data_IF_818218786456
#
_entry.id   IF_818218786456
#
_cell.length_a   1.000
_cell.length_b   1.000
_cell.length_c   1.000
_cell.angle_alpha   90.00
_cell.angle_beta   90.00
_cell.angle_gamma   90.00
#
_symmetry.space_group_name_H-M   'P 1'
#
loop_
_entity.id
_entity.type
_entity.pdbx_description
1 polymer ?
#
# COMPACT_ATOMS: atom_id res chain seq x y z
N UNK A 1 49.91 10.07 -7.74
CA UNK A 1 48.95 8.36 -8.32
C UNK A 1 49.10 7.64 -6.94
N UNK A 2 47.75 8.02 -6.29
CA UNK A 2 47.53 7.11 -4.98
C UNK A 2 47.22 6.22 -5.65
N UNK A 3 47.95 4.78 -4.50
CA UNK A 3 47.64 3.77 -4.84
C UNK A 3 46.67 3.52 -3.49
N UNK A 4 45.76 3.60 -4.32
CA UNK A 4 44.35 2.79 -3.51
C UNK A 4 44.39 0.83 -3.67
N UNK A 5 44.87 0.94 -2.58
CA UNK A 5 44.99 -0.56 -2.23
C UNK A 5 43.80 -1.21 -1.36
N UNK A 6 42.81 -1.53 -1.90
CA UNK A 6 41.55 -1.78 -1.42
C UNK A 6 42.18 -3.20 -0.94
N UNK A 7 42.15 -3.89 0.44
CA UNK A 7 42.43 -5.27 0.71
C UNK A 7 41.06 -6.43 0.92
N UNK A 8 40.16 -5.57 -0.36
CA UNK A 8 38.89 -6.31 -0.71
C UNK A 8 38.98 -6.79 -1.91
N UNK A 9 40.41 -5.84 -2.86
CA UNK A 9 40.28 -6.32 -4.52
C UNK A 9 41.47 -7.65 -4.51
N UNK A 10 42.08 -8.07 -3.54
CA UNK A 10 42.66 -9.06 -3.31
C UNK A 10 42.25 -10.50 -2.78
N UNK A 11 41.09 -10.27 -2.61
CA UNK A 11 40.65 -11.58 -1.57
C UNK A 11 40.01 -12.23 -2.86
N UNK A 12 40.50 -13.78 -2.97
CA UNK A 12 39.66 -14.66 -4.08
C UNK A 12 38.70 -15.07 -3.45
N UNK A 13 37.22 -14.32 -4.58
CA UNK A 13 35.79 -14.49 -3.98
C UNK A 13 35.47 -15.81 -4.10
N UNK A 14 36.31 -17.18 -4.39
CA UNK A 14 36.20 -18.08 -4.44
C UNK A 14 36.55 -19.11 -2.91
N UNK A 15 36.93 -18.92 -1.98
CA UNK A 15 37.31 -19.23 -0.95
C UNK A 15 36.60 -18.78 0.22
N UNK A 16 35.88 -17.71 0.08
CA UNK A 16 35.04 -17.18 1.39
C UNK A 16 33.47 -17.47 0.47
N UNK A 17 33.09 -18.48 1.56
CA UNK A 17 31.69 -18.62 1.84
C UNK A 17 31.15 -17.94 2.54
N UNK A 18 29.85 -17.01 2.15
CA UNK A 18 29.09 -16.19 2.83
C UNK A 18 29.33 -16.25 4.05
N UNK A 19 30.00 -15.62 4.98
CA UNK A 19 30.20 -15.74 6.55
C UNK A 19 28.78 -14.95 7.14
N UNK A 20 28.16 -15.63 8.05
CA UNK A 20 26.85 -15.35 8.40
C UNK A 20 27.53 -14.36 9.22
N UNK A 21 26.95 -13.33 9.36
CA UNK A 21 27.19 -11.55 9.97
C UNK A 21 27.51 -11.82 11.31
N UNK A 22 28.59 -11.58 11.69
CA UNK A 22 29.02 -11.48 13.52
C UNK A 22 27.42 -10.67 14.20
N UNK A 23 27.32 -10.65 15.35
CA UNK A 23 26.40 -10.21 15.92
C UNK A 23 26.32 -8.51 16.13
N UNK A 24 27.70 -8.37 15.78
CA UNK A 24 28.34 -6.76 15.56
C UNK A 24 27.55 -6.00 14.15
N UNK A 25 27.89 -6.98 13.17
CA UNK A 25 27.64 -7.03 12.09
C UNK A 25 26.17 -6.90 11.32
N UNK A 26 25.24 -7.38 11.95
CA UNK A 26 24.48 -7.73 12.22
C UNK A 26 22.90 -6.10 12.87
N UNK A 27 23.96 -5.78 14.29
CA UNK A 27 23.40 -4.70 14.61
C UNK A 27 23.81 -3.12 14.20
N UNK A 28 24.93 -3.09 13.22
CA UNK A 28 24.98 -2.48 12.15
C UNK A 28 24.29 -2.11 10.85
N UNK A 29 24.41 -3.61 10.53
CA UNK A 29 23.56 -3.58 9.31
C UNK A 29 21.99 -2.45 9.92
N UNK A 30 21.50 -3.43 11.01
CA UNK A 30 20.12 -3.41 11.31
C UNK A 30 19.87 -1.41 11.62
N UNK A 31 21.58 -0.59 11.91
CA UNK A 31 21.43 0.37 12.46
C UNK A 31 21.31 1.16 11.61
N UNK A 32 22.11 0.90 10.28
CA UNK A 32 21.90 2.27 8.89
C UNK A 32 21.05 1.47 7.51
N UNK A 33 20.99 0.64 7.13
CA UNK A 33 20.34 -0.01 6.20
C UNK A 33 19.31 0.61 6.07
N UNK A 34 18.91 1.19 4.72
CA UNK A 34 17.65 1.80 4.13
C UNK A 34 17.09 0.36 3.33
N UNK A 35 15.57 0.29 3.84
CA UNK A 35 14.74 -1.11 3.03
C UNK A 35 15.02 -1.09 1.75
N UNK A 36 15.60 -2.26 1.27
CA UNK A 36 15.44 -2.21 -0.83
C UNK A 36 13.79 -2.31 -0.99
N UNK A 37 13.23 -1.66 -2.10
CA UNK A 37 12.41 -1.32 -2.47
C UNK A 37 12.38 -2.38 -3.70
N UNK A 38 10.88 -2.94 -4.18
CA UNK A 38 10.93 -2.59 -5.48
C UNK A 38 9.44 -1.95 -6.11
N UNK A 39 9.33 -0.99 -6.73
CA UNK A 39 8.60 -0.07 -6.68
C UNK A 39 7.54 -0.53 -8.33
N UNK A 40 6.40 -0.53 -8.75
CA UNK A 40 5.83 -0.48 -9.87
C UNK A 40 5.73 0.74 -10.31
N UNK A 41 6.34 0.94 -11.56
CA UNK A 41 6.59 2.36 -12.44
C UNK A 41 5.98 1.91 -13.85
N UNK A 42 5.35 2.79 -14.81
CA UNK A 42 5.21 2.90 -16.24
C UNK A 42 4.88 1.23 -16.80
N UNK A 43 4.72 0.14 -16.12
CA UNK A 43 4.75 -0.53 -16.65
C UNK A 43 6.08 -1.78 -16.27
N UNK A 44 7.30 -1.38 -15.63
CA UNK A 44 7.96 -1.78 -15.41
C UNK A 44 7.99 -2.15 -13.55
N UNK A 45 8.89 -2.64 -13.13
CA UNK A 45 8.92 -2.89 -11.77
C UNK A 45 10.95 -2.05 -11.29
N UNK A 46 10.95 -1.27 -10.76
CA UNK A 46 12.06 -0.61 -10.04
C UNK A 46 12.50 -1.07 -9.37
N UNK A 47 14.03 -1.73 -9.16
CA UNK A 47 14.35 -2.00 -7.94
C UNK A 47 15.48 -0.88 -7.14
N UNK A 48 14.68 -0.38 -6.17
CA UNK A 48 15.72 0.92 -5.37
C UNK A 48 16.21 0.43 -4.03
N UNK A 49 17.83 0.30 -4.33
CA UNK A 49 18.65 0.18 -3.09
C UNK A 49 19.37 1.37 -2.47
N UNK A 50 19.14 1.35 -1.28
CA UNK A 50 19.69 3.04 -0.52
C UNK A 50 18.67 4.60 -1.42
N UNK A 51 17.98 4.03 -1.87
CA UNK A 51 17.46 5.38 -2.51
C UNK A 51 17.56 5.45 -3.80
N UNK A 52 18.27 4.99 -4.50
CA UNK A 52 18.97 4.94 -5.60
C UNK A 52 18.28 3.58 -6.67
N UNK A 53 17.70 3.76 -8.23
CA UNK A 53 17.85 2.97 -8.91
C UNK A 53 18.85 1.60 -9.53
N UNK A 54 18.24 0.70 -8.91
CA UNK A 54 19.11 -0.45 -8.92
C UNK A 54 19.26 -1.50 -9.78
N UNK A 55 18.31 -0.92 -10.73
CA UNK A 55 17.83 -1.79 -12.15
C UNK A 55 15.93 -1.95 -12.08
N UNK A 56 16.13 -2.49 -13.42
CA UNK A 56 14.20 -2.22 -13.92
C UNK A 56 14.19 -4.30 -13.85
N UNK A 57 13.16 -4.52 -13.45
CA UNK A 57 12.69 -5.97 -13.36
C UNK A 57 11.37 -5.91 -14.33
N UNK A 58 11.38 -6.81 -15.54
CA UNK A 58 10.49 -7.11 -16.28
C UNK A 58 8.63 -7.32 -15.56
N UNK A 59 7.93 -7.18 -16.04
CA UNK A 59 6.54 -8.28 -15.78
C UNK A 59 6.24 -9.18 -16.77
N UNK A 60 5.91 -10.09 -16.23
CA UNK A 60 5.54 -10.57 -15.11
C UNK A 60 6.66 -10.46 -13.62
N UNK A 61 6.34 -10.37 -12.55
CA UNK A 61 7.33 -10.47 -11.39
C UNK A 61 7.18 -11.62 -10.15
N UNK A 62 7.97 -12.73 -10.48
CA UNK A 62 7.46 -13.50 -9.32
C UNK A 62 8.17 -12.90 -8.25
N UNK A 63 7.01 -13.69 -6.81
CA UNK A 63 7.53 -12.61 -5.24
C UNK A 63 7.27 -14.33 -4.64
N UNK A 64 7.81 -14.53 -3.32
CA UNK A 64 6.86 -15.20 -2.43
C UNK A 64 7.10 -13.59 -1.41
N UNK A 65 5.92 -13.70 -0.62
CA UNK A 65 5.30 -13.07 0.40
C UNK A 65 5.51 -13.31 1.50
N UNK A 66 6.92 -12.55 2.25
CA UNK A 66 7.18 -12.84 3.66
C UNK A 66 7.08 -12.18 4.16
N UNK A 67 5.91 -11.54 4.17
CA UNK A 67 5.47 -10.03 5.28
C UNK A 67 4.16 -9.56 4.58
N UNK A 68 3.18 -9.32 5.00
CA UNK A 68 2.14 -8.54 4.77
C UNK A 68 1.85 -7.57 6.03
N UNK A 69 1.26 -6.41 5.91
CA UNK A 69 0.53 -5.46 6.70
C UNK A 69 -0.96 -6.17 7.03
N UNK A 70 -1.04 -6.35 8.48
CA UNK A 70 -2.01 -6.96 9.05
C UNK A 70 -3.24 -6.27 8.73
N UNK A 71 -3.34 -5.03 8.58
CA UNK A 71 -4.56 -4.17 8.18
C UNK A 71 -5.01 -4.55 6.64
N UNK A 72 -5.64 -4.22 6.09
CA UNK A 72 -6.47 -4.81 4.76
C UNK A 72 -6.43 -3.32 4.07
N UNK A 73 -6.14 -2.12 4.84
CA UNK A 73 -5.27 -1.32 4.23
C UNK A 73 -4.67 -0.48 5.21
N UNK A 74 -2.99 0.09 4.96
CA UNK A 74 -2.31 1.31 5.17
C UNK A 74 -3.24 2.32 5.32
N UNK A 75 -2.78 3.66 5.79
CA UNK A 75 -3.15 4.83 5.21
C UNK A 75 -1.95 6.08 4.93
N UNK A 76 -2.09 6.83 4.00
CA UNK A 76 -1.27 8.03 4.60
C UNK A 76 -2.10 9.20 3.69
N UNK A 77 -1.28 10.45 4.35
CA UNK A 77 -1.94 11.94 3.42
C UNK A 77 -1.02 12.55 3.79
N UNK A 78 -0.84 13.53 2.70
CA UNK A 78 0.25 15.21 2.27
C UNK A 78 -0.52 15.84 2.40
N UNK A 79 -0.55 17.30 2.63
CA UNK A 79 -0.74 18.19 2.90
C UNK A 79 -0.42 18.73 1.81
N UNK A 80 0.94 18.83 1.19
CA UNK A 80 1.39 19.22 -0.02
C UNK A 80 1.01 18.03 -0.95
N UNK A 81 1.01 19.11 -2.71
CA UNK A 81 0.51 18.03 -3.71
C UNK A 81 1.97 17.40 -3.97
N UNK A 82 2.50 16.70 -4.20
CA UNK A 82 3.21 15.81 -4.66
C UNK A 82 3.65 16.80 -6.08
N UNK A 83 5.28 16.65 -5.55
CA UNK A 83 6.27 17.76 -6.64
C UNK A 83 7.24 16.79 -6.98
N UNK A 84 7.54 16.07 -8.65
CA UNK A 84 8.40 15.02 -8.45
C UNK A 84 9.75 15.89 -8.19
N UNK A 85 9.74 16.86 -8.42
CA UNK A 85 11.34 17.62 -8.20
C UNK A 85 11.53 17.98 -6.88
N UNK A 86 10.93 17.37 -5.88
CA UNK A 86 10.83 18.02 -4.57
C UNK A 86 11.75 16.40 -3.68
N UNK A 87 12.37 16.92 -2.49
CA UNK A 87 12.95 16.18 -1.96
C UNK A 87 11.50 14.89 -1.67
N UNK A 88 11.69 13.73 -1.20
CA UNK A 88 10.50 12.85 -0.97
C UNK A 88 10.60 13.01 0.75
N UNK A 89 9.30 13.63 1.24
CA UNK A 89 9.04 14.31 2.39
C UNK A 89 8.15 12.68 3.06
N UNK A 90 7.80 12.86 4.50
CA UNK A 90 7.07 11.92 4.97
C UNK A 90 5.38 12.32 5.00
N UNK A 91 4.39 11.02 5.03
CA UNK A 91 3.19 11.93 5.36
C UNK A 91 3.14 12.55 6.41
N UNK A 92 2.30 13.65 6.08
CA UNK A 92 1.90 14.56 7.35
C UNK A 92 0.88 13.79 8.61
N UNK A 93 0.32 12.72 8.13
CA UNK A 93 -0.76 11.73 8.83
C UNK A 93 -0.40 10.25 8.27
N UNK A 94 0.00 9.24 9.27
CA UNK A 94 -0.24 8.09 8.41
C UNK A 94 -0.95 7.01 9.45
N UNK A 95 -1.03 5.90 9.56
CA UNK A 95 -1.77 4.82 9.73
C UNK A 95 -1.29 3.19 9.88
N UNK A 96 -1.21 2.77 10.47
CA UNK A 96 -0.61 1.23 10.02
C UNK A 96 -1.92 0.39 10.18
N UNK A 97 -2.43 1.01 11.12
CA UNK A 97 -3.57 -0.64 11.31
C UNK A 97 -5.05 0.35 10.52
N UNK A 98 -4.91 1.46 9.68
CA UNK A 98 -5.88 1.97 8.85
C UNK A 98 -7.01 2.21 9.45
N UNK A 99 -6.80 2.18 10.95
CA UNK A 99 -8.19 2.98 12.36
C UNK A 99 -7.97 3.92 12.76
N UNK A 100 -6.61 3.95 13.28
CA UNK A 100 -5.86 5.36 14.20
C UNK A 100 -5.41 6.08 13.66
N UNK A 101 -4.76 6.78 14.00
CA UNK A 101 -3.39 7.94 13.42
C UNK A 101 -1.92 6.99 14.01
N UNK A 102 -1.11 6.97 13.71
CA UNK A 102 -0.31 6.57 14.33
C UNK A 102 0.32 7.25 15.51
N UNK A 103 0.48 6.68 16.81
CA UNK A 103 1.25 7.60 17.95
C UNK A 103 1.96 8.53 17.66
N UNK A 104 3.46 8.56 16.90
CA UNK A 104 4.68 9.00 16.79
C UNK A 104 3.85 10.35 16.05
N UNK A 105 2.58 10.57 15.71
CA UNK A 105 1.81 11.71 14.88
C UNK A 105 1.53 13.03 15.56
N UNK A 106 2.84 14.07 15.59
CA UNK A 106 2.28 14.98 16.67
C UNK A 106 1.27 16.21 15.95
N UNK A 107 0.91 16.13 14.86
CA UNK A 107 -0.44 16.99 14.68
C UNK A 107 -1.40 15.42 13.64
N UNK A 108 -2.57 15.05 14.48
CA UNK A 108 -2.67 13.69 13.57
C UNK A 108 -4.13 14.77 13.01
N UNK A 109 -4.65 14.26 11.64
CA UNK A 109 -5.54 15.15 11.03
C UNK A 109 -6.84 14.85 11.53
N UNK A 110 -7.30 13.48 12.69
CA UNK A 110 -8.46 13.21 12.77
C UNK A 110 -8.21 12.48 14.25
N UNK A 111 -9.12 12.09 14.98
CA UNK A 111 -8.71 11.19 16.31
C UNK A 111 -9.39 9.26 15.72
N UNK A 112 -9.86 9.90 14.73
CA UNK A 112 -9.81 8.03 14.08
C UNK A 112 -9.77 8.45 12.47
N UNK A 113 -9.76 6.93 11.87
CA UNK A 113 -9.11 6.95 10.56
C UNK A 113 -10.58 7.45 9.74
N UNK A 114 -11.50 7.08 10.19
CA UNK A 114 -13.15 6.63 9.63
C UNK A 114 -13.56 7.93 9.52
N UNK A 115 -13.50 8.51 10.20
CA UNK A 115 -14.28 10.12 10.62
C UNK A 115 -13.63 10.75 10.35
N UNK A 116 -12.53 10.91 9.95
CA UNK A 116 -11.50 11.79 9.90
C UNK A 116 -11.79 12.96 8.19
N UNK A 117 -11.58 14.58 8.63
CA UNK A 117 -11.76 14.75 7.58
C UNK A 117 -11.45 14.91 6.12
N UNK A 118 -10.09 14.62 5.51
CA UNK A 118 -9.33 14.13 4.97
C UNK A 118 -9.54 12.59 4.25
N UNK A 119 -10.12 12.13 4.98
CA UNK A 119 -11.18 10.68 4.02
C UNK A 119 -12.35 10.48 3.91
N UNK A 120 -12.74 12.09 3.44
CA UNK A 120 -14.36 12.01 2.90
C UNK A 120 -14.61 12.20 1.55
N UNK A 121 -15.02 11.44 0.46
CA UNK A 121 -14.80 11.61 -0.53
C UNK A 121 -15.29 13.44 -0.98
N UNK A 122 -13.64 14.00 -2.32
CA UNK A 122 -13.86 15.33 -2.53
C UNK A 122 -13.08 15.96 -1.83
N UNK A 123 -12.48 15.42 -0.74
CA UNK A 123 -11.62 15.99 -0.04
C UNK A 123 -10.30 15.91 -0.70
N UNK A 124 -10.37 15.47 -1.14
CA UNK A 124 -8.98 15.29 -2.29
C UNK A 124 -8.65 16.13 -4.06
N UNK A 125 -8.16 15.74 -4.49
CA UNK A 125 -8.16 16.10 -6.31
C UNK A 125 -9.99 15.59 -6.64
N UNK A 126 -10.71 16.89 -7.23
CA UNK A 126 -12.01 15.89 -7.61
C UNK A 126 -12.78 15.15 -6.52
N UNK A 127 -13.42 14.19 -6.84
CA UNK A 127 -14.14 13.28 -5.99
C UNK A 127 -13.22 12.02 -5.66
N UNK A 128 -12.10 12.60 -5.55
CA UNK A 128 -11.13 11.83 -4.38
C UNK A 128 -11.00 11.74 -3.40
N UNK A 129 -10.59 11.09 -1.82
CA UNK A 129 -10.20 11.39 -0.72
C UNK A 129 -8.80 11.53 -0.57
N UNK A 130 -8.40 12.97 0.21
CA UNK A 130 -6.74 13.11 0.17
C UNK A 130 -6.02 12.27 1.29
N UNK A 131 -6.63 11.20 1.99
CA UNK A 131 -6.10 10.46 2.87
C UNK A 131 -6.19 9.20 2.08
N UNK A 132 -5.10 8.35 1.19
CA UNK A 132 -5.11 7.11 0.71
C UNK A 132 -4.82 6.25 1.07
N UNK A 133 -5.25 5.33 0.75
CA UNK A 133 -5.01 3.88 1.22
C UNK A 133 -3.84 3.18 0.25
N UNK A 134 -2.83 2.52 1.42
CA UNK A 134 -2.05 1.76 0.80
C UNK A 134 -1.93 0.35 1.42
N UNK A 135 -1.17 -0.53 1.06
CA UNK A 135 -0.48 -1.96 1.65
C UNK A 135 1.01 -2.10 1.01
N UNK A 136 1.43 -2.17 2.26
CA UNK A 136 2.73 -2.68 2.25
C UNK A 136 3.05 -4.33 2.37
N UNK A 137 4.00 -4.59 1.73
CA UNK A 137 4.28 -6.35 1.56
C UNK A 137 5.68 -6.14 1.74
N UNK A 138 6.69 -7.25 2.06
CA UNK A 138 7.64 -7.69 2.29
C UNK A 138 8.01 -8.55 1.47
N UNK A 139 8.39 -8.78 0.50
CA UNK A 139 9.00 -9.80 -0.62
C UNK A 139 10.66 -10.34 -0.69
N UNK A 140 10.66 -11.60 -0.84
CA UNK A 140 11.64 -12.60 -1.81
C UNK A 140 11.46 -12.23 -2.95
N UNK A 141 12.67 -12.23 -3.75
CA UNK A 141 12.69 -12.86 -5.08
C UNK A 141 12.86 -14.18 -5.58
N UNK A 142 12.34 -15.35 -6.19
CA UNK A 142 12.53 -16.68 -5.93
C UNK A 142 13.84 -16.87 -6.82
N UNK A 143 13.77 -16.25 -8.34
CA UNK A 143 15.01 -15.91 -9.23
C UNK A 143 16.22 -15.75 -8.61
N UNK A 144 16.42 -14.71 -7.34
CA UNK A 144 17.85 -14.50 -6.89
C UNK A 144 18.33 -15.55 -5.20
N UNK A 145 17.44 -16.66 -5.53
CA UNK A 145 17.75 -17.76 -4.17
C UNK A 145 18.79 -18.36 -4.65
N UNK A 146 19.69 -18.61 -3.94
CA UNK A 146 21.07 -19.11 -4.58
C UNK A 146 22.17 -17.98 -5.03
N UNK A 147 21.87 -16.93 -5.12
CA UNK A 147 22.67 -15.96 -6.00
C UNK A 147 23.24 -14.95 -5.47
N UNK A 148 23.77 -14.10 -5.98
CA UNK A 148 24.09 -12.42 -5.01
C UNK A 148 23.12 -11.93 -4.31
N UNK A 149 22.31 -11.77 -4.04
CA UNK A 149 20.99 -11.30 -3.70
C UNK A 149 20.16 -12.63 -2.75
N UNK A 150 20.85 -13.83 -2.72
CA UNK A 150 20.11 -14.43 -1.83
C UNK A 150 19.78 -13.33 -0.59
N UNK A 151 18.28 -14.06 0.18
CA UNK A 151 17.86 -13.98 1.64
C UNK A 151 17.78 -12.35 1.33
N UNK A 152 17.82 -11.40 0.08
CA UNK A 152 17.34 -9.90 -0.11
C UNK A 152 15.94 -9.68 0.57
N UNK A 153 15.41 -8.83 0.90
CA UNK A 153 13.94 -8.67 1.53
C UNK A 153 13.74 -7.30 0.88
N UNK A 154 12.90 -7.02 0.02
CA UNK A 154 12.26 -5.87 -0.51
C UNK A 154 11.11 -5.66 -0.27
N UNK A 155 10.71 -4.14 -0.08
CA UNK A 155 9.72 -3.57 0.28
C UNK A 155 8.37 -3.56 -0.90
N UNK A 156 7.63 -4.03 -0.84
CA UNK A 156 6.55 -3.42 -1.91
C UNK A 156 5.35 -2.99 -1.56
N UNK A 157 4.81 -1.58 -2.17
CA UNK A 157 4.14 -0.64 -1.56
C UNK A 157 2.88 -0.89 -2.76
N UNK A 158 1.30 -0.98 -2.50
CA UNK A 158 0.32 -0.80 -3.52
C UNK A 158 -0.56 -0.07 -3.29
N UNK A 159 -0.83 0.67 -3.89
CA UNK A 159 -2.12 1.62 -4.23
C UNK A 159 -3.20 0.97 -3.97
N UNK A 160 -4.49 1.73 -3.73
CA UNK A 160 -5.87 1.32 -3.45
C UNK A 160 -6.33 0.71 -4.75
N UNK A 161 -5.80 0.76 -6.27
CA UNK A 161 -7.11 0.01 -7.43
C UNK A 161 -5.95 -1.24 -7.38
N UNK A 162 -4.87 -1.08 -6.77
CA UNK A 162 -4.03 -2.77 -6.77
C UNK A 162 -4.25 -3.58 -5.54
N UNK A 163 -5.29 -3.23 -4.86
CA UNK A 163 -5.49 -3.15 -3.17
C UNK A 163 -7.02 -4.06 -3.09
N UNK A 164 -7.78 -3.72 -3.90
CA UNK A 164 -9.43 -3.76 -3.68
C UNK A 164 -10.18 -3.79 -4.99
N UNK A 165 -10.97 -4.95 -4.92
CA UNK A 165 -11.60 -5.46 -5.88
C UNK A 165 -11.90 -6.33 -6.19
N UNK A 166 -12.53 -7.05 -7.45
CA UNK A 166 -12.81 -8.36 -7.43
C UNK A 166 -11.92 -9.05 -8.65
N UNK A 167 -11.69 -10.20 -8.31
CA UNK A 167 -10.67 -10.78 -9.57
C UNK A 167 -11.37 -11.38 -10.42
N UNK A 168 -10.90 -11.63 -11.46
CA UNK A 168 -11.23 -12.25 -12.56
C UNK A 168 -10.60 -13.26 -13.06
N UNK A 169 -11.15 -15.08 -13.42
CA UNK A 169 -10.53 -16.18 -13.72
C UNK A 169 -9.12 -16.44 -12.41
N UNK A 170 -8.10 -16.64 -12.73
CA UNK A 170 -6.90 -16.52 -11.35
C UNK A 170 -6.58 -15.24 -11.26
N UNK A 171 -6.47 -14.30 -11.56
CA UNK A 171 -5.91 -13.31 -11.27
C UNK A 171 -6.85 -12.27 -10.40
N UNK A 172 -6.05 -11.26 -9.51
CA UNK A 172 -6.72 -11.03 -8.09
C UNK A 172 -5.98 -9.41 -7.95
N UNK A 173 -6.93 -8.61 -7.29
CA UNK A 173 -6.58 -7.27 -6.78
C UNK A 173 -5.78 -8.06 -5.03
N UNK A 174 -4.69 -7.56 -4.30
CA UNK A 174 -4.08 -8.02 -3.28
C UNK A 174 -5.11 -8.69 -1.91
N UNK A 175 -5.53 -8.02 -1.40
CA UNK A 175 -6.51 -8.49 -0.85
C UNK A 175 -7.35 -9.97 -1.12
N UNK A 176 -8.04 -9.54 -2.44
CA UNK A 176 -8.63 -11.18 -2.79
C UNK A 176 -7.85 -11.75 -3.13
N UNK A 177 -6.69 -11.74 -3.71
CA UNK A 177 -5.60 -12.92 -3.75
C UNK A 177 -5.47 -13.02 -2.78
N UNK A 178 -4.75 -12.61 -1.65
CA UNK A 178 -5.11 -13.01 0.17
C UNK A 178 -6.16 -13.90 0.40
N UNK A 179 -7.09 -13.55 0.45
CA UNK A 179 -8.93 -14.58 0.43
C UNK A 179 -8.66 -15.71 0.07
N UNK A 180 -8.22 -15.45 -1.59
CA UNK A 180 -8.22 -16.67 -2.67
C UNK A 180 -6.97 -17.81 -1.93
N UNK A 181 -5.78 -17.58 -1.92
CA UNK A 181 -5.02 -18.26 -1.40
C UNK A 181 -5.26 -19.05 0.24
N UNK A 182 -6.06 -18.46 0.64
CA UNK A 182 -6.48 -18.56 2.30
C UNK A 182 -7.40 -19.60 1.98
N UNK A 183 -8.51 -19.52 0.95
CA UNK A 183 -9.38 -20.20 0.81
C UNK A 183 -9.44 -21.86 0.23
N UNK A 184 -8.17 -21.59 -0.24
CA UNK A 184 -7.33 -23.03 -0.71
C UNK A 184 -6.86 -24.00 -0.20
N UNK A 185 -6.77 -23.08 1.20
CA UNK A 185 -5.97 -24.18 2.35
C UNK A 185 -4.24 -23.63 2.76
N UNK A 186 -4.15 -22.96 1.52
CA UNK A 186 -2.60 -22.44 1.29
C UNK A 186 -1.83 -21.27 2.34
N UNK A 187 -1.18 -21.36 2.81
CA UNK A 187 -0.13 -20.12 3.59
C UNK A 187 0.09 -18.97 2.60
N UNK A 188 0.05 -17.99 2.68
CA UNK A 188 0.68 -16.96 1.39
C UNK A 188 2.13 -16.80 1.42
N UNK A 189 2.93 -16.95 2.43
CA UNK A 189 4.38 -17.85 1.90
C UNK A 189 4.68 -19.04 1.68
N UNK A 190 3.60 -19.88 1.18
CA UNK A 190 3.79 -20.99 1.11
C UNK A 190 3.81 -21.06 -0.79
N UNK A 191 3.59 -19.71 -0.96
CA UNK A 191 3.02 -20.18 -2.93
C UNK A 191 3.79 -18.66 -3.53
N UNK A 192 4.40 -19.39 -4.58
CA UNK A 192 4.99 -18.45 -5.41
C UNK A 192 4.19 -17.73 -6.13
N UNK A 193 3.87 -16.21 -5.94
CA UNK A 193 2.90 -15.48 -6.68
C UNK A 193 3.57 -14.73 -7.73
N UNK A 194 3.27 -14.19 -8.77
CA UNK A 194 3.21 -13.98 -9.78
C UNK A 194 2.19 -12.37 -9.71
N UNK A 195 3.26 -11.29 -10.26
CA UNK A 195 2.47 -10.03 -9.97
C UNK A 195 2.67 -9.44 -11.50
N UNK A 196 1.73 -8.58 -11.95
CA UNK A 196 1.77 -8.34 -13.52
C UNK A 196 0.70 -7.01 -13.56
N UNK A 197 1.12 -5.89 -14.46
CA UNK A 197 0.29 -4.77 -14.46
C UNK A 197 -0.96 -5.15 -14.81
N UNK A 198 -2.03 -4.51 -14.71
CA UNK A 198 -3.47 -4.61 -14.92
C UNK A 198 -3.52 -3.23 -16.24
N UNK A 199 -3.67 -3.99 -17.51
CA UNK A 199 -3.84 -3.23 -18.92
C UNK A 199 -5.07 -2.78 -19.01
N UNK A 200 -6.19 -3.37 -18.55
CA UNK A 200 -7.38 -2.74 -18.21
C UNK A 200 -7.28 -0.89 -17.85
N UNK A 201 -6.51 -0.86 -17.10
CA UNK A 201 -6.44 0.26 -16.21
C UNK A 201 -4.70 1.12 -16.28
N UNK A 202 -4.43 0.91 -17.62
CA UNK A 202 -3.31 1.90 -18.55
C UNK A 202 -2.14 1.83 -17.38
N UNK A 203 -1.76 -0.15 -16.93
CA UNK A 203 -0.95 -0.34 -15.95
C UNK A 203 -0.78 0.64 -14.57
N UNK A 204 -1.83 0.90 -14.32
CA UNK A 204 -1.72 2.20 -13.07
C UNK A 204 -1.51 1.17 -11.93
N UNK A 205 -2.51 -0.08 -11.99
CA UNK A 205 -2.40 -0.90 -10.98
C UNK A 205 -1.69 -2.38 -11.44
N UNK A 206 -1.53 -3.36 -10.59
CA UNK A 206 -0.87 -4.42 -10.79
C UNK A 206 -1.90 -5.28 -10.09
N UNK A 207 -1.87 -6.66 -10.43
CA UNK A 207 -2.90 -7.82 -10.22
C UNK A 207 -1.74 -9.14 -9.85
N UNK A 208 -2.41 -10.31 -9.05
CA UNK A 208 -2.17 -11.02 -8.61
C UNK A 208 -2.30 -12.35 -8.82
N UNK A 209 -1.32 -13.97 -8.62
CA UNK A 209 -1.63 -15.05 -9.20
C UNK A 209 -0.95 -15.70 -8.97
N UNK A 210 -1.22 -17.16 -8.02
CA UNK A 210 -0.68 -17.98 -7.40
C UNK A 210 -0.20 -18.80 -9.22
N UNK A 211 1.41 -19.31 -9.00
CA UNK A 211 1.74 -19.72 -9.75
C UNK A 211 2.67 -21.01 -9.52
N UNK A 212 2.96 -21.23 -8.49
CA UNK A 212 3.59 -22.12 -8.23
C UNK A 212 3.72 -22.54 -6.50
N UNK A 213 4.17 -23.85 -5.88
CA UNK A 213 4.32 -23.75 -4.54
C UNK A 213 5.60 -24.00 -3.68
N UNK A 214 6.03 -23.09 -2.89
CA UNK A 214 7.45 -22.85 -2.45
C UNK A 214 7.95 -23.96 -1.66
N UNK A 215 7.08 -24.67 -1.43
CA UNK A 215 7.53 -26.49 -0.91
C UNK A 215 8.29 -26.95 -2.19
N UNK A 216 7.55 -26.91 -3.48
CA UNK A 216 8.69 -27.30 -4.25
C UNK A 216 9.81 -27.25 -4.50
N UNK A 217 10.36 -26.44 -4.18
CA UNK A 217 12.49 -25.45 -3.95
C UNK A 217 12.52 -25.65 -2.34
N UNK A 218 12.87 -26.78 -2.83
CA UNK A 218 13.90 -26.43 -0.92
C UNK A 218 14.57 -25.96 -0.38
N UNK A 219 15.42 -25.02 -1.15
CA UNK A 219 16.20 -23.79 -1.44
C UNK A 219 15.37 -22.76 -1.15
N UNK A 220 14.44 -22.19 -1.77
CA UNK A 220 13.13 -21.18 -1.68
C UNK A 220 13.05 -21.57 -0.54
N UNK A 221 12.10 -22.40 -0.12
CA UNK A 221 11.75 -23.04 1.51
C UNK A 221 12.27 -22.00 2.28
N UNK A 222 13.57 -22.86 2.50
CA UNK A 222 14.44 -22.27 3.59
C UNK A 222 14.60 -21.27 3.47
N UNK A 223 15.08 -20.37 2.71
CA UNK A 223 15.14 -18.11 2.09
C UNK A 223 13.58 -18.26 2.50
N UNK A 224 12.92 -18.67 2.68
CA UNK A 224 11.27 -18.33 2.78
C UNK A 224 11.15 -18.46 4.21
N UNK A 225 11.64 -19.84 5.15
CA UNK A 225 11.24 -19.83 6.53
C UNK A 225 12.44 -18.41 7.32
N UNK A 226 13.76 -18.17 6.62
CA UNK A 226 14.23 -17.84 7.23
C UNK A 226 13.83 -15.78 6.88
N UNK A 227 13.37 -15.34 5.91
CA UNK A 227 12.73 -14.30 5.85
C UNK A 227 11.36 -13.91 6.65
N UNK A 228 10.89 -14.67 6.70
CA UNK A 228 9.66 -14.82 7.61
C UNK A 228 9.97 -14.68 8.91
N UNK A 229 10.86 -14.92 10.06
CA UNK A 229 11.30 -14.89 10.65
C UNK A 229 12.24 -13.65 11.30
N UNK A 230 12.80 -13.01 9.84
CA UNK A 230 13.34 -11.74 10.52
C UNK A 230 12.51 -10.54 10.70
N UNK A 231 13.37 -9.83 11.27
CA UNK A 231 13.08 -8.46 12.04
C UNK A 231 12.80 -7.15 10.49
N UNK A 232 13.40 -8.09 9.33
CA UNK A 232 13.84 -6.77 8.54
C UNK A 232 12.27 -7.11 7.61
N UNK A 233 11.94 -8.29 7.09
CA UNK A 233 10.45 -8.64 6.71
C UNK A 233 9.11 -7.80 7.97
N UNK A 234 9.44 -7.61 9.01
CA UNK A 234 8.51 -6.94 9.94
C UNK A 234 8.08 -5.36 9.74
N UNK A 235 9.92 -4.60 9.34
CA UNK A 235 9.64 -3.29 9.39
C UNK A 235 9.25 -3.09 7.65
N UNK A 236 9.71 -4.42 6.89
CA UNK A 236 9.03 -4.11 5.67
C UNK A 236 7.47 -3.15 5.80
N UNK A 237 6.95 -3.89 6.14
CA UNK A 237 5.70 -4.04 6.15
C UNK A 237 4.95 -2.66 7.15
N UNK A 238 5.85 -1.68 8.07
CA UNK A 238 5.68 -0.49 8.90
C UNK A 238 5.47 0.55 8.44
N UNK A 239 5.00 1.52 8.13
CA UNK A 239 5.78 3.22 8.23
C UNK A 239 6.10 3.52 9.82
N UNK A 240 7.00 3.70 9.91
CA UNK A 240 8.03 4.55 11.00
C UNK A 240 8.32 6.04 10.73
N UNK A 241 8.61 6.90 11.54
CA UNK A 241 9.20 8.04 11.48
C UNK A 241 10.94 8.24 10.67
N UNK A 242 10.81 7.15 11.24
CA UNK A 242 12.69 6.91 10.98
C UNK A 242 13.38 6.12 9.46
N UNK A 243 11.80 5.32 8.90
CA UNK A 243 12.23 5.35 7.10
C UNK A 243 11.78 6.50 6.60
N UNK A 244 10.83 7.33 7.25
CA UNK A 244 10.08 8.82 6.42
C UNK A 244 11.45 9.66 6.54
N UNK A 245 12.02 10.20 7.24
CA UNK A 245 13.78 11.00 7.82
C UNK A 245 14.65 10.15 6.73
N UNK A 246 14.43 9.00 6.36
CA UNK A 246 15.76 8.65 5.43
C UNK A 246 15.71 8.88 3.74
N UNK A 247 14.05 9.39 3.76
CA UNK A 247 13.79 9.47 2.17
C UNK A 247 13.51 8.47 1.66
N UNK A 248 12.61 7.82 2.34
CA UNK A 248 11.44 6.73 1.90
C UNK A 248 10.32 7.36 1.23
N UNK A 249 10.05 8.81 2.13
CA UNK A 249 8.82 9.41 1.19
C UNK A 249 8.76 8.85 -0.37
N UNK A 250 6.99 9.24 -0.38
CA UNK A 250 7.00 8.63 -2.13
C UNK A 250 7.36 9.26 -3.41
N UNK A 251 8.46 8.69 -3.62
CA UNK A 251 9.05 9.08 -5.04
C UNK A 251 8.05 7.90 -5.95
N UNK A 252 6.68 7.29 -5.01
CA UNK A 252 5.93 6.37 -5.88
C UNK A 252 4.92 6.94 -6.20
N UNK A 253 4.18 8.14 -6.62
CA UNK A 253 3.08 9.46 -6.87
C UNK A 253 3.25 9.34 -8.26
N UNK A 254 4.26 9.04 -9.25
CA UNK A 254 4.38 9.05 -10.70
C UNK A 254 3.34 8.76 -11.41
N UNK A 255 2.55 7.85 -11.02
CA UNK A 255 1.11 6.97 -11.28
C UNK A 255 0.00 7.75 -11.21
N UNK A 256 -0.29 8.94 -10.79
CA UNK A 256 -1.51 9.49 -10.90
C UNK A 256 -1.99 10.88 -11.62
N UNK A 257 -0.81 11.06 -12.43
CA UNK A 257 -0.66 12.63 -12.95
C UNK A 257 -0.41 12.47 -14.24
N UNK A 258 -0.89 12.19 -15.21
CA UNK A 258 -1.02 11.99 -16.46
C UNK A 258 -2.36 12.70 -16.71
N UNK A 259 -2.27 14.03 -17.02
CA UNK A 259 -3.67 15.06 -17.42
C UNK A 259 -4.08 15.84 -16.72
N UNK A 260 -3.58 17.15 -16.21
CA UNK A 260 -4.47 17.90 -15.90
C UNK A 260 -4.38 19.17 -17.35
N UNK A 261 -5.15 19.56 -17.51
CA UNK A 261 -5.90 20.83 -18.69
C UNK A 261 -5.33 21.71 -17.82
N UNK A 262 -4.53 22.89 -18.13
CA UNK A 262 -4.49 24.10 -17.47
C UNK A 262 -5.90 25.50 -17.29
N UNK A 263 -6.43 25.12 -16.47
CA UNK A 263 -7.44 26.14 -16.33
C UNK A 263 -7.01 27.49 -15.69
N UNK A 264 -6.81 28.24 -16.50
CA UNK A 264 -6.99 29.64 -16.23
C UNK A 264 -7.50 29.85 -15.10
N UNK A 265 -7.04 30.55 -14.02
CA UNK A 265 -7.89 31.82 -12.75
C UNK A 265 -7.97 33.04 -13.54
N UNK A 266 -9.40 33.07 -13.80
CA UNK A 266 -10.14 34.47 -13.74
C UNK A 266 -10.38 35.01 -12.17
N UNK A 267 -9.64 35.91 -12.29
CA UNK A 267 -9.97 36.93 -11.26
C UNK A 267 -11.43 37.73 -11.21
N UNK A 268 -12.16 37.08 -10.21
CA UNK A 268 -13.54 37.62 -10.22
C UNK A 268 -13.54 38.92 -9.19
N UNK A 269 -13.80 40.05 -9.37
CA UNK A 269 -13.87 40.89 -8.26
C UNK A 269 -15.27 40.98 -7.37
N UNK A 270 -15.40 41.23 -6.50
CA UNK A 270 -16.33 41.44 -5.80
C UNK A 270 -16.77 42.48 -5.27
N UNK A 271 -18.19 43.33 -6.28
CA UNK A 271 -18.54 44.23 -5.54
C UNK A 271 -19.64 44.29 -4.41
N UNK A 272 -19.54 44.95 -3.04
CA UNK A 272 -20.36 44.86 -2.13
C UNK A 272 -21.55 45.32 -2.72
N UNK A 273 -22.62 45.22 -2.66
CA UNK A 273 -23.85 45.75 -2.72
C UNK A 273 -24.83 45.73 -1.46
N UNK A 274 -25.30 47.02 -0.51
CA UNK A 274 -25.60 46.98 0.94
C UNK A 274 -27.20 46.56 0.56
N UNK A 275 -27.65 46.14 1.63
CA UNK A 275 -29.59 45.48 1.89
C UNK A 275 -30.42 46.63 1.61
N UNK A 276 -31.75 45.76 1.79
CA UNK A 276 -32.82 46.54 2.56
C UNK A 276 -33.24 45.90 3.55
N UNK A 277 -33.51 46.17 4.65
CA UNK A 277 -34.63 45.04 5.56
C UNK A 277 -35.96 45.09 5.45
N UNK A 278 -36.67 44.02 5.51
CA UNK A 278 -38.26 43.87 5.90
C UNK A 278 -38.57 42.92 6.61
N UNK A 279 -39.20 43.21 7.34
CA UNK A 279 -39.70 42.23 9.12
C UNK A 279 -41.38 41.48 8.54
N UNK A 280 -41.55 40.71 9.23
CA UNK A 280 -41.93 39.00 9.26
C UNK A 280 -43.75 39.35 9.17
N UNK A 281 -44.01 38.48 8.10
CA UNK A 281 -45.59 38.25 8.46
C UNK A 281 -46.00 36.60 8.96
N UNK A 282 -46.50 36.10 9.47
CA UNK A 282 -46.96 35.41 10.51
C UNK A 282 -47.51 34.83 9.42
N UNK A 283 -47.95 33.12 9.04
CA UNK A 283 -49.10 32.49 8.51
C UNK A 283 -49.16 31.01 9.16
N UNK A 284 -49.71 30.94 9.80
CA UNK A 284 -50.69 29.80 10.65
C UNK A 284 -50.51 27.86 10.26
N UNK A 285 -50.69 27.30 10.69
CA UNK A 285 -50.18 26.01 10.84
C UNK A 285 -51.33 25.31 9.88
N UNK A 286 -51.15 24.29 9.33
CA UNK A 286 -51.90 23.06 9.20
C UNK A 286 -51.57 21.82 9.51
N UNK A 287 -51.78 20.93 10.23
CA UNK A 287 -51.39 19.73 10.96
C UNK A 287 -51.99 18.84 9.92
N UNK A 288 -51.05 17.69 9.63
CA UNK A 288 -51.26 16.64 8.85
C UNK A 288 -50.48 15.23 9.37
N UNK A 289 -51.68 14.62 10.08
CA UNK A 289 -51.19 13.31 10.64
C UNK A 289 -50.90 12.52 9.57
N UNK A 290 -49.13 11.91 9.88
CA UNK A 290 -49.20 10.91 9.44
C UNK A 290 -50.00 9.09 9.95
N UNK A 291 -50.20 8.14 8.31
CA UNK A 291 -50.74 7.47 9.04
C UNK A 291 -50.04 6.55 9.81
N UNK A 292 -50.10 5.08 10.16
CA UNK A 292 -49.15 4.34 10.51
C UNK A 292 -49.11 3.25 10.01
N UNK A 293 -47.57 2.78 10.26
CA UNK A 293 -46.83 1.93 9.04
C UNK A 293 -46.86 0.48 10.28
N UNK A 294 -47.50 -0.22 9.57
CA UNK A 294 -47.42 -1.44 10.13
C UNK A 294 -46.59 -1.99 10.27
N UNK A 295 -45.28 -2.65 10.97
CA UNK A 295 -44.60 -3.58 11.48
C UNK A 295 -44.77 -4.89 11.62
N UNK A 296 -44.35 -5.52 10.56
CA UNK A 296 -45.09 -7.16 10.55
C UNK A 296 -44.43 -7.81 11.35
N UNK A 297 -44.31 -8.60 12.13
CA UNK A 297 -43.56 -9.06 13.18
C UNK A 297 -42.72 -10.15 13.08
N UNK A 298 -41.75 -10.90 13.34
CA UNK A 298 -40.44 -11.85 12.85
C UNK A 298 -40.86 -13.35 12.74
N UNK A 299 -42.71 -13.22 13.48
CA UNK A 299 -43.36 -14.74 13.25
C UNK A 299 -44.32 -14.86 11.80
N UNK A 300 -44.32 -13.79 11.43
CA UNK A 300 -45.20 -13.71 10.20
C UNK A 300 -44.18 -13.70 9.34
N UNK A 301 -43.45 -13.68 9.17
CA UNK A 301 -41.85 -13.99 8.16
C UNK A 301 -41.24 -15.47 8.00
N UNK A 302 -41.35 -16.18 8.85
CA UNK A 302 -41.32 -17.77 8.97
C UNK A 302 -42.44 -18.48 8.73
N UNK A 303 -43.55 -18.13 8.56
CA UNK A 303 -44.43 -18.87 8.26
C UNK A 303 -44.96 -18.88 6.53
N UNK A 304 -43.75 -18.04 5.99
CA UNK A 304 -44.20 -17.94 4.31
C UNK A 304 -43.11 -18.58 3.73
N UNK A 305 -42.22 -19.33 4.61
CA UNK A 305 -41.10 -20.26 3.99
C UNK A 305 -41.24 -21.56 4.33
N UNK A 306 -42.12 -22.17 4.74
CA UNK A 306 -42.49 -23.21 5.10
C UNK A 306 -43.70 -24.32 4.13
N UNK A 307 -44.13 -23.28 3.11
CA UNK A 307 -45.14 -23.84 1.97
C UNK A 307 -44.16 -24.49 0.54
N UNK A 308 -43.48 -24.80 0.34
CA UNK A 308 -42.69 -24.76 -0.80
C UNK A 308 -41.97 -26.34 -0.39
N UNK A 309 -42.47 -27.56 -0.15
CA UNK A 309 -42.31 -28.78 -0.32
C UNK A 309 -43.54 -29.57 -0.23
N UNK A 310 -43.58 -29.76 -1.67
CA UNK A 310 -44.53 -30.74 -2.44
C UNK A 310 -44.08 -31.20 -3.75
#
# INVERSE_FOLDING_TARGET
MSNDVSIFKNRDVAVAGKKTPSALTQSLMKAGGRLKRISPRNGMFVRVVNGDAAGKLKPPLRVVLVGVAQANAQRQFYIKSYDPNAEATAPDCWSNDGNKPDPSIKAPQGKTCETCPQNIKGSGSGNTRACRFERRVAVILPDEVGGNNHGDIYQMKFASKSIFGKGAGQVFPLNAYIDYVIANGENIDGVITEIDFNEDNDNQSVLFRAVDFVASHPELQAAVDEAVASPEAQKAVVLTVAAVDKGEGDADEEFETAKKPATKAAAVEVEEEQAPVAEPTKRTSKKATPAPTETKSLADVVSAWSDDEE
#
